data_IF_829950950102
#
_entry.id   IF_829950950102
#
_cell.length_a   1.000
_cell.length_b   1.000
_cell.length_c   1.000
_cell.angle_alpha   90.00
_cell.angle_beta   90.00
_cell.angle_gamma   90.00
#
_symmetry.space_group_name_H-M   'P 1'
#
loop_
_entity.id
_entity.type
_entity.pdbx_description
1 polymer ?
#
# COMPACT_ATOMS: atom_id res chain seq x y z
N UNK A 1 10.32 -5.67 -14.57
CA UNK A 1 10.12 -5.50 -13.31
C UNK A 1 11.20 -5.47 -12.57
N UNK A 2 11.39 -4.92 -11.47
CA UNK A 2 13.02 -4.82 -10.35
C UNK A 2 11.48 -5.28 -9.49
N UNK A 3 12.13 -6.35 -8.59
CA UNK A 3 11.20 -6.40 -7.89
C UNK A 3 11.26 -5.34 -6.60
N UNK A 4 10.35 -5.17 -5.88
CA UNK A 4 9.80 -4.23 -5.01
C UNK A 4 10.70 -4.90 -4.01
N UNK A 5 11.72 -4.17 -3.50
CA UNK A 5 13.02 -4.40 -2.39
C UNK A 5 11.83 -3.69 -1.54
N UNK A 6 11.34 -4.76 -0.39
CA UNK A 6 10.46 -3.93 0.68
C UNK A 6 12.22 -3.74 1.55
N UNK A 7 11.93 -2.38 2.00
CA UNK A 7 13.09 -1.83 2.45
C UNK A 7 14.31 -2.44 2.97
N UNK A 8 15.12 -2.48 1.84
CA UNK A 8 16.57 -3.12 1.01
C UNK A 8 17.65 -2.91 2.22
N UNK A 9 17.28 -2.74 3.73
CA UNK A 9 18.16 -2.26 5.12
C UNK A 9 17.85 -3.47 6.14
N UNK A 10 16.65 -4.15 5.77
CA UNK A 10 16.44 -5.04 6.62
C UNK A 10 16.53 -6.66 6.16
N UNK A 11 17.40 -6.61 4.91
CA UNK A 11 18.17 -7.72 4.17
C UNK A 11 19.14 -8.54 4.55
N UNK A 12 20.17 -7.74 5.19
CA UNK A 12 21.34 -7.64 5.47
C UNK A 12 21.77 -8.86 7.07
N UNK A 13 20.78 -9.21 7.83
CA UNK A 13 20.78 -10.49 8.55
C UNK A 13 19.24 -10.27 9.50
N UNK A 14 18.72 -11.76 8.40
CA UNK A 14 17.36 -11.74 9.31
C UNK A 14 17.29 -13.37 9.84
N UNK A 15 16.78 -13.82 11.14
CA UNK A 15 16.59 -15.03 11.76
C UNK A 15 15.25 -14.90 11.90
N UNK A 16 14.41 -15.86 11.78
CA UNK A 16 12.72 -16.07 11.45
C UNK A 16 12.45 -17.40 12.35
N UNK A 17 11.77 -17.64 13.21
CA UNK A 17 11.43 -18.71 13.53
C UNK A 17 9.81 -18.67 13.89
N UNK A 18 8.94 -19.58 14.83
CA UNK A 18 7.74 -19.82 14.97
C UNK A 18 7.62 -18.56 16.27
N UNK A 19 8.55 -17.90 16.67
CA UNK A 19 8.59 -17.06 18.19
C UNK A 19 8.62 -15.51 17.28
N UNK A 20 8.90 -15.67 16.10
CA UNK A 20 9.46 -13.88 15.40
C UNK A 20 10.33 -13.89 14.63
N UNK A 21 10.77 -12.55 14.77
CA UNK A 21 11.84 -12.23 13.84
C UNK A 21 13.51 -11.52 14.84
N UNK A 22 14.56 -11.62 14.26
CA UNK A 22 16.01 -11.22 14.44
C UNK A 22 16.20 -10.32 13.71
N UNK A 23 16.44 -9.60 13.72
CA UNK A 23 17.42 -8.74 12.16
C UNK A 23 18.33 -7.42 12.80
N UNK A 24 19.02 -7.15 12.44
CA UNK A 24 19.91 -6.10 12.52
C UNK A 24 19.23 -4.62 12.00
N UNK A 25 19.61 -3.66 12.97
CA UNK A 25 19.34 -2.62 12.53
C UNK A 25 20.21 -1.66 11.43
N UNK A 26 19.57 -1.20 10.33
CA UNK A 26 20.69 -0.78 9.66
C UNK A 26 21.17 0.75 9.77
N UNK A 27 20.75 1.26 10.76
CA UNK A 27 21.44 2.46 11.07
C UNK A 27 22.67 2.27 12.20
N UNK A 28 22.72 1.14 12.77
CA UNK A 28 24.12 1.15 13.83
C UNK A 28 24.31 -0.46 14.02
N UNK A 29 23.23 -1.50 13.08
CA UNK A 29 24.17 -2.89 13.57
C UNK A 29 23.59 -3.47 14.87
N UNK A 30 22.64 -2.74 15.42
CA UNK A 30 22.05 -3.40 16.55
C UNK A 30 21.00 -4.50 16.26
N UNK A 31 20.98 -5.53 17.00
CA UNK A 31 19.94 -6.96 16.71
C UNK A 31 18.37 -6.43 17.69
N UNK A 32 17.43 -6.74 16.88
CA UNK A 32 16.27 -6.54 17.35
C UNK A 32 15.30 -7.97 17.29
N UNK A 33 14.49 -7.95 18.43
CA UNK A 33 13.69 -9.16 18.14
C UNK A 33 12.43 -8.46 18.22
N UNK A 34 11.42 -9.10 17.04
CA UNK A 34 10.33 -8.55 16.73
C UNK A 34 9.44 -9.93 16.65
N UNK A 35 7.90 -10.28 17.71
CA UNK A 35 7.58 -11.14 17.88
C UNK A 35 6.22 -10.58 17.37
N UNK A 36 4.40 -11.05 17.90
CA UNK A 36 3.30 -10.25 17.88
C UNK A 36 3.08 -9.41 19.09
N UNK A 37 3.42 -9.85 19.37
CA UNK A 37 3.35 -9.08 21.05
C UNK A 37 4.44 -7.64 21.10
N UNK A 38 5.51 -7.55 20.66
CA UNK A 38 6.50 -6.70 20.60
C UNK A 38 5.75 -5.53 19.25
N UNK A 39 5.21 -6.34 18.36
CA UNK A 39 4.71 -5.37 17.32
C UNK A 39 3.20 -4.47 17.61
N UNK A 40 2.71 -5.49 18.11
CA UNK A 40 1.67 -4.99 19.02
C UNK A 40 2.10 -3.56 20.19
N UNK A 41 2.69 -3.98 21.10
CA UNK A 41 3.09 -2.73 21.65
C UNK A 41 4.07 -1.36 21.22
N UNK A 42 4.23 -1.46 20.38
CA UNK A 42 5.10 -0.30 19.33
C UNK A 42 3.77 0.03 18.73
N UNK A 43 2.76 -0.43 18.01
CA UNK A 43 2.08 0.23 17.53
C UNK A 43 1.15 0.87 18.39
N UNK A 44 0.72 0.28 19.19
CA UNK A 44 0.07 1.06 20.31
C UNK A 44 0.52 2.27 21.11
N UNK A 45 1.77 2.10 20.99
CA UNK A 45 3.03 3.30 21.92
C UNK A 45 2.69 4.60 20.61
N UNK A 46 2.88 4.13 18.88
CA UNK A 46 2.97 5.18 17.84
C UNK A 46 1.71 6.06 18.10
N UNK A 47 0.85 5.50 18.09
CA UNK A 47 -0.41 5.96 18.86
C UNK A 47 -1.47 6.00 17.29
N UNK A 48 -1.49 5.05 16.51
CA UNK A 48 -1.76 4.47 14.74
C UNK A 48 -3.58 4.23 15.24
N UNK A 49 -4.32 4.99 14.54
CA UNK A 49 -5.51 4.91 14.28
C UNK A 49 -6.38 3.55 13.73
N UNK A 50 -4.91 2.90 13.21
CA UNK A 50 -4.97 1.74 11.89
C UNK A 50 -4.26 0.94 12.26
N UNK A 51 -3.76 -0.36 12.98
CA UNK A 51 -2.61 -1.27 13.53
C UNK A 51 -2.59 -2.17 12.50
N UNK A 52 -1.44 -2.83 11.85
CA UNK A 52 -1.89 -4.28 11.21
C UNK A 52 -1.31 -5.40 12.24
N UNK A 53 -1.81 -6.80 12.33
CA UNK A 53 -0.86 -7.99 12.62
C UNK A 53 0.48 -8.26 11.96
N UNK A 54 1.28 -8.96 12.70
CA UNK A 54 2.77 -8.88 12.74
C UNK A 54 2.17 -10.61 11.90
N UNK A 55 2.70 -10.44 10.68
CA UNK A 55 2.34 -11.49 9.37
C UNK A 55 3.93 -11.95 8.84
N UNK A 56 3.78 -13.11 8.37
CA UNK A 56 5.16 -13.45 7.62
C UNK A 56 4.83 -13.08 5.83
N UNK A 57 5.80 -11.66 5.58
CA UNK A 57 5.67 -11.31 4.26
C UNK A 57 6.78 -12.52 3.38
N UNK A 58 6.56 -13.47 2.43
CA UNK A 58 6.84 -14.02 1.40
C UNK A 58 7.03 -13.56 0.16
N UNK A 59 7.72 -14.42 -0.69
CA UNK A 59 8.10 -13.91 -1.75
C UNK A 59 7.18 -15.00 -3.38
N UNK A 60 7.10 -14.50 -4.42
CA UNK A 60 6.93 -15.73 -5.81
C UNK A 60 8.11 -15.83 -5.79
N UNK A 61 9.07 -16.52 -5.55
CA UNK A 61 10.64 -17.36 -5.41
C UNK A 61 10.51 -18.25 -4.49
N UNK A 62 9.22 -18.29 -2.93
CA UNK A 62 8.97 -19.63 -2.56
C UNK A 62 8.52 -20.78 -2.82
N UNK A 63 8.92 -21.63 -2.10
CA UNK A 63 8.17 -22.79 -2.59
C UNK A 63 6.80 -22.81 -2.25
N UNK A 64 5.99 -23.65 -3.04
CA UNK A 64 4.67 -23.62 -2.74
C UNK A 64 4.27 -24.44 -0.57
N UNK A 65 5.15 -25.41 -1.07
CA UNK A 65 5.56 -25.83 0.86
C UNK A 65 5.46 -24.85 1.63
N UNK A 66 6.28 -23.49 1.51
CA UNK A 66 7.13 -22.83 2.17
C UNK A 66 5.98 -21.72 2.56
N UNK A 67 4.64 -21.60 1.49
CA UNK A 67 3.89 -20.31 1.45
C UNK A 67 2.48 -21.20 2.44
N UNK A 68 2.57 -22.13 2.14
CA UNK A 68 1.95 -23.38 3.09
C UNK A 68 1.97 -23.19 4.49
N UNK A 69 3.47 -23.08 4.88
CA UNK A 69 3.56 -23.12 6.50
C UNK A 69 3.84 -21.57 6.70
N UNK A 70 3.93 -20.70 5.32
CA UNK A 70 3.72 -18.71 6.31
C UNK A 70 2.74 -18.57 6.70
N UNK A 71 1.34 -19.31 5.86
CA UNK A 71 0.41 -19.10 5.75
C UNK A 71 -0.24 -19.59 7.43
N UNK A 72 0.02 -20.54 7.76
CA UNK A 72 -0.44 -21.20 9.16
C UNK A 72 0.62 -20.14 9.81
N UNK A 73 2.03 -19.79 10.08
CA UNK A 73 2.57 -19.21 10.40
C UNK A 73 2.03 -17.90 11.19
N UNK A 74 1.47 -17.10 10.14
CA UNK A 74 0.53 -15.72 10.28
C UNK A 74 -0.74 -16.12 10.98
N UNK A 75 -1.29 -17.43 10.68
CA UNK A 75 -2.67 -17.08 11.64
C UNK A 75 -2.48 -17.60 12.88
N UNK A 76 -1.09 -17.90 13.30
CA UNK A 76 -1.01 -18.11 14.97
C UNK A 76 -0.41 -16.98 15.43
N UNK A 77 0.14 -16.24 14.58
CA UNK A 77 1.00 -14.57 15.18
C UNK A 77 -0.51 -13.74 15.02
N UNK A 78 -1.27 -13.77 14.24
CA UNK A 78 -2.39 -13.28 13.96
C UNK A 78 -3.23 -13.53 15.63
N UNK A 79 -3.64 -14.39 16.23
CA UNK A 79 -3.96 -15.09 17.14
C UNK A 79 -3.75 -14.59 18.64
N UNK A 80 -2.13 -14.22 17.91
CA UNK A 80 -1.29 -13.61 19.60
C UNK A 80 -1.95 -12.50 19.26
N UNK A 81 -1.37 -11.70 17.99
CA UNK A 81 -1.92 -9.91 18.04
C UNK A 81 -3.33 -10.00 18.63
N UNK A 82 -4.03 -10.54 18.32
CA UNK A 82 -5.67 -10.72 18.71
C UNK A 82 -5.82 -10.19 20.31
N UNK A 83 -5.16 -11.24 20.64
CA UNK A 83 -4.83 -11.47 22.56
C UNK A 83 -4.29 -10.54 22.97
N UNK A 84 -3.21 -9.94 22.17
CA UNK A 84 -1.89 -8.91 22.94
C UNK A 84 -3.18 -7.31 22.45
N UNK A 85 -3.16 -7.09 21.96
CA UNK A 85 -4.45 -5.88 21.28
C UNK A 85 -5.34 -5.70 22.45
N UNK A 86 -5.87 -6.81 22.42
CA UNK A 86 -7.06 -6.56 23.84
C UNK A 86 -6.36 -6.33 25.34
N UNK A 87 -5.42 -7.01 25.49
CA UNK A 87 -4.87 -6.42 26.85
C UNK A 87 -4.44 -5.27 26.87
N UNK A 88 -4.05 -4.95 25.59
CA UNK A 88 -3.17 -3.33 25.55
C UNK A 88 -4.65 -2.51 25.77
N UNK A 89 -5.13 -2.35 24.83
CA UNK A 89 -6.72 -1.54 24.79
C UNK A 89 -7.14 -1.76 25.87
N UNK A 90 -8.04 -2.54 26.96
CA UNK A 90 -8.30 -2.73 28.37
C UNK A 90 -6.92 -1.52 29.59
N UNK A 91 -5.67 -1.38 28.95
CA UNK A 91 -4.87 -1.12 29.90
C UNK A 91 -4.88 0.11 29.03
N UNK A 92 -5.85 1.12 28.30
CA UNK A 92 -5.50 2.34 27.73
C UNK A 92 -6.73 3.01 28.14
N UNK A 93 -7.52 3.02 29.18
CA UNK A 93 -8.43 3.47 29.48
C UNK A 93 -8.90 5.30 29.10
N UNK A 94 -9.63 5.82 28.89
CA UNK A 94 -9.81 7.00 28.40
C UNK A 94 -9.19 7.54 27.29
N UNK A 95 -8.38 6.72 25.98
CA UNK A 95 -7.97 7.13 24.73
C UNK A 95 -8.58 6.15 23.98
N UNK A 96 -8.37 7.15 22.45
CA UNK A 96 -9.28 6.61 21.59
C UNK A 96 -9.01 5.43 20.92
N UNK A 97 -9.94 4.51 20.56
CA UNK A 97 -9.38 3.11 20.08
C UNK A 97 -8.70 3.19 19.01
N UNK A 98 -7.86 2.25 19.02
CA UNK A 98 -6.81 1.82 17.28
C UNK A 98 -7.39 0.45 17.15
N UNK A 99 -7.89 0.48 15.98
CA UNK A 99 -7.89 -0.51 14.99
C UNK A 99 -7.40 -1.56 14.94
N UNK A 100 -7.46 -2.50 14.50
CA UNK A 100 -6.51 -3.92 14.38
C UNK A 100 -7.29 -4.70 12.97
N UNK A 101 -6.38 -4.98 12.02
CA UNK A 101 -6.64 -5.02 10.75
C UNK A 101 -5.28 -6.73 10.75
N UNK A 102 -6.16 -7.55 10.85
CA UNK A 102 -5.27 -9.05 10.13
C UNK A 102 -4.50 -8.74 8.74
N UNK A 103 -3.86 -9.43 8.22
CA UNK A 103 -3.37 -9.44 7.02
C UNK A 103 -3.55 -11.09 6.39
N UNK A 104 -4.04 -11.16 5.20
CA UNK A 104 -3.89 -12.30 4.72
C UNK A 104 -3.02 -12.32 3.34
N UNK A 105 -2.24 -13.52 3.66
CA UNK A 105 -1.19 -14.01 2.53
C UNK A 105 -1.30 -15.07 1.90
N UNK A 106 -0.83 -15.94 0.92
CA UNK A 106 -0.77 -16.91 -0.04
C UNK A 106 -0.05 -16.77 -1.20
N UNK A 107 0.59 -15.91 -1.31
CA UNK A 107 1.16 -15.33 -3.24
C UNK A 107 0.00 -15.59 -4.30
N UNK A 108 -0.07 -16.60 -4.90
CA UNK A 108 -0.70 -16.40 -5.99
C UNK A 108 -1.24 -18.20 -6.04
N UNK A 109 -1.95 -18.29 -4.99
CA UNK A 109 -2.11 -19.73 -4.73
C UNK A 109 -4.03 -19.14 -4.40
N UNK A 110 -4.92 -19.32 -5.43
CA UNK A 110 -6.17 -19.07 -4.93
C UNK A 110 -6.46 -20.13 -3.75
N UNK A 111 -6.26 -21.11 -3.13
CA UNK A 111 -6.58 -21.85 -2.25
C UNK A 111 -6.04 -21.77 -1.19
N UNK A 112 -4.57 -21.15 -1.36
CA UNK A 112 -4.02 -20.79 -0.11
C UNK A 112 -4.71 -19.13 0.55
N UNK A 113 -5.31 -18.49 -0.41
CA UNK A 113 -6.12 -17.08 -0.20
C UNK A 113 -7.03 -17.05 0.48
N UNK A 114 -8.10 -18.18 0.07
CA UNK A 114 -9.24 -18.35 0.50
C UNK A 114 -9.03 -19.30 2.01
N UNK A 115 -8.14 -20.20 2.13
CA UNK A 115 -8.12 -20.70 3.29
C UNK A 115 -7.46 -19.55 4.43
N UNK A 116 -6.86 -18.53 3.83
CA UNK A 116 -5.55 -17.91 5.18
C UNK A 116 -7.25 -16.45 5.30
N UNK A 117 -7.92 -16.35 4.16
CA UNK A 117 -9.14 -14.98 4.37
C UNK A 117 -10.16 -16.15 5.21
N UNK A 118 -10.28 -17.07 5.10
CA UNK A 118 -11.05 -17.82 5.98
C UNK A 118 -10.50 -17.59 7.62
N UNK A 119 -9.21 -18.13 7.81
CA UNK A 119 -9.11 -18.11 9.08
C UNK A 119 -8.72 -16.44 9.45
N UNK A 120 -8.77 -15.59 8.82
CA UNK A 120 -8.07 -14.15 9.73
C UNK A 120 -9.72 -13.92 9.52
N UNK A 121 -10.86 -14.34 8.71
CA UNK A 121 -12.19 -13.92 9.18
C UNK A 121 -12.97 -14.22 10.57
N UNK A 122 -12.13 -15.40 10.98
CA UNK A 122 -12.60 -15.82 12.10
C UNK A 122 -12.01 -15.49 13.23
N UNK A 123 -11.05 -14.45 13.23
CA UNK A 123 -10.66 -13.74 14.28
C UNK A 123 -11.25 -12.60 14.61
N UNK A 124 -11.27 -11.83 15.98
CA UNK A 124 -11.84 -10.54 15.68
C UNK A 124 -11.12 -9.26 15.58
N UNK A 125 -10.83 -9.05 14.21
CA UNK A 125 -10.24 -7.87 13.56
C UNK A 125 -11.24 -7.18 13.46
N UNK A 126 -10.58 -5.69 13.31
CA UNK A 126 -12.09 -4.81 12.61
C UNK A 126 -11.92 -4.65 11.15
N UNK A 127 -10.60 -4.86 10.64
CA UNK A 127 -10.19 -4.81 9.03
C UNK A 127 -9.52 -6.08 8.29
N UNK A 128 -9.35 -6.15 7.69
CA UNK A 128 -8.52 -6.68 6.38
C UNK A 128 -7.21 -6.69 5.44
N UNK A 129 -6.10 -6.76 5.80
CA UNK A 129 -5.01 -5.84 4.92
C UNK A 129 -5.25 -7.31 3.62
N UNK A 130 -4.55 -7.19 2.42
CA UNK A 130 -4.96 -8.35 1.03
C UNK A 130 -3.21 -7.93 1.08
N UNK A 131 -2.16 -8.80 1.56
CA UNK A 131 -0.51 -8.59 1.72
C UNK A 131 0.24 -9.91 0.77
N UNK A 132 1.67 -9.65 0.48
CA UNK A 132 2.03 -10.64 -0.08
C UNK A 132 2.79 -10.13 -1.17
N UNK A 133 3.01 -11.03 -1.87
CA UNK A 133 3.69 -10.38 -3.40
C UNK A 133 2.78 -11.55 -4.18
N UNK A 134 2.17 -10.39 -5.20
CA UNK A 134 0.99 -11.07 -5.81
C UNK A 134 1.68 -10.39 -7.40
N UNK A 135 1.01 -11.36 -8.35
CA UNK A 135 1.31 -10.86 -9.82
C UNK A 135 0.50 -9.90 -10.34
N UNK A 136 1.10 -9.21 -11.02
CA UNK A 136 -0.11 -7.90 -11.42
C UNK A 136 -1.05 -8.69 -12.40
N UNK A 137 -0.86 -9.49 -13.09
CA UNK A 137 -2.15 -9.87 -13.95
C UNK A 137 -3.44 -10.77 -13.26
N UNK A 138 -3.35 -11.06 -11.73
CA UNK A 138 -4.60 -11.63 -10.81
C UNK A 138 -4.44 -10.96 -9.97
N UNK A 139 -3.90 -9.84 -9.78
CA UNK A 139 -4.29 -8.32 -8.47
C UNK A 139 -6.14 -8.49 -8.44
N UNK A 140 -6.68 -8.62 -8.85
CA UNK A 140 -8.37 -8.30 -9.08
C UNK A 140 -8.61 -9.52 -8.58
N UNK A 141 -8.52 -11.20 -9.20
CA UNK A 141 -9.34 -12.27 -9.20
C UNK A 141 -8.34 -12.43 -7.13
N UNK A 142 -6.98 -11.74 -7.01
CA UNK A 142 -6.45 -12.22 -5.29
C UNK A 142 -7.54 -11.44 -4.52
N UNK A 143 -7.90 -10.11 -4.88
CA UNK A 143 -8.93 -9.36 -3.74
C UNK A 143 -10.23 -10.08 -3.63
N UNK A 144 -10.79 -10.44 -5.05
CA UNK A 144 -12.26 -11.28 -4.75
C UNK A 144 -11.65 -12.63 -4.21
N UNK A 145 -11.25 -13.15 -4.24
CA UNK A 145 -10.86 -14.72 -3.64
C UNK A 145 -10.97 -14.44 -2.20
N UNK A 146 -9.90 -13.37 -1.34
CA UNK A 146 -10.29 -13.08 -0.39
C UNK A 146 -11.78 -12.14 0.35
N UNK A 147 -12.31 -11.11 -0.38
CA UNK A 147 -13.38 -10.65 -0.47
C UNK A 147 -14.34 -11.38 -0.09
N UNK A 148 -14.32 -12.36 -0.97
CA UNK A 148 -15.68 -14.01 -1.01
C UNK A 148 -15.52 -14.04 0.51
N UNK A 149 -14.33 -14.18 1.29
CA UNK A 149 -14.46 -15.23 2.85
C UNK A 149 -14.63 -14.16 3.65
N UNK A 150 -14.72 -12.96 3.40
CA UNK A 150 -15.04 -11.71 4.35
C UNK A 150 -16.04 -11.16 4.71
N UNK A 151 -16.52 -10.64 5.70
CA UNK A 151 -17.89 -9.67 6.43
C UNK A 151 -17.94 -8.91 5.34
N UNK A 152 -19.20 -8.57 4.82
CA UNK A 152 -18.84 -7.19 3.71
C UNK A 152 -18.71 -5.64 4.68
N UNK A 153 -19.23 -6.15 6.31
CA UNK A 153 -19.11 -4.19 6.88
C UNK A 153 -17.20 -4.61 7.88
N UNK A 154 -16.61 -5.55 7.11
CA UNK A 154 -15.22 -5.49 7.20
C UNK A 154 -14.48 -4.28 6.45
N UNK A 155 -14.05 -3.53 6.21
CA UNK A 155 -12.85 -2.86 5.83
C UNK A 155 -11.78 -3.75 5.44
N UNK A 156 -11.56 -3.94 3.68
CA UNK A 156 -10.39 -4.29 2.79
C UNK A 156 -9.40 -3.35 2.33
N UNK A 157 -8.12 -3.60 3.01
CA UNK A 157 -6.79 -2.80 2.85
C UNK A 157 -5.84 -3.62 1.68
N UNK A 158 -5.64 -2.51 0.34
CA UNK A 158 -4.96 -3.32 -0.50
C UNK A 158 -3.82 -2.86 -0.17
N UNK A 159 -2.37 -4.13 0.25
CA UNK A 159 -1.06 -3.11 0.58
C UNK A 159 -0.49 -2.79 -0.45
N UNK A 160 0.43 -2.14 -0.58
CA UNK A 160 1.62 -1.87 -1.63
C UNK A 160 0.97 -1.45 -3.01
N UNK A 161 -0.47 -1.07 -3.34
CA UNK A 161 -0.45 -1.11 -4.83
C UNK A 161 -0.89 0.46 -5.41
N UNK A 162 -0.33 1.25 -6.71
CA UNK A 162 -0.51 2.55 -7.17
C UNK A 162 -0.55 2.61 -8.56
N UNK A 163 -0.65 1.19 -9.39
CA UNK A 163 -0.89 1.31 -10.30
C UNK A 163 -2.49 1.68 -10.39
N UNK A 164 -2.51 2.78 -11.39
CA UNK A 164 -4.27 2.93 -11.61
C UNK A 164 -5.00 2.11 -12.36
N UNK A 165 -4.37 0.64 -13.41
CA UNK A 165 -5.36 -0.19 -13.78
C UNK A 165 -5.37 -0.94 -12.33
N UNK A 166 -4.40 -1.13 -11.43
CA UNK A 166 -4.82 -2.25 -10.07
C UNK A 166 -5.40 -1.58 -8.91
N UNK A 167 -5.63 -0.14 -9.19
CA UNK A 167 -6.30 0.33 -8.74
C UNK A 167 -8.11 0.07 -8.34
N UNK A 168 -8.29 0.21 -9.97
CA UNK A 168 -9.76 0.10 -10.54
C UNK A 168 -9.80 -1.70 -9.95
N UNK A 169 -8.99 -2.57 -10.96
CA UNK A 169 -9.41 -3.70 -10.96
C UNK A 169 -9.40 -4.40 -9.20
N UNK A 170 -8.72 -3.83 -8.46
CA UNK A 170 -8.82 -4.30 -6.89
C UNK A 170 -10.65 -3.48 -6.23
N UNK A 171 -10.57 -2.53 -6.88
CA UNK A 171 -12.29 -2.11 -6.46
C UNK A 171 -13.26 -2.80 -6.87
N UNK A 172 -13.24 -3.22 -7.85
CA UNK A 172 -14.49 -3.92 -8.58
C UNK A 172 -14.60 -5.08 -7.90
N UNK A 173 -13.39 -5.58 -7.20
CA UNK A 173 -13.30 -6.97 -6.82
C UNK A 173 -13.39 -6.74 -5.33
N UNK A 174 -13.84 -5.60 -4.52
CA UNK A 174 -13.82 -5.47 -2.94
C UNK A 174 -13.16 -4.78 -2.50
N UNK A 175 -11.98 -4.23 -3.06
CA UNK A 175 -10.99 -3.45 -2.39
C UNK A 175 -11.30 -1.92 -2.13
N UNK A 176 -11.39 -1.71 -0.61
CA UNK A 176 -11.56 0.11 -0.12
C UNK A 176 -10.55 0.69 0.28
N UNK A 177 -9.79 0.52 0.48
CA UNK A 177 -8.67 1.71 0.51
C UNK A 177 -7.04 1.05 0.44
N UNK A 178 -5.88 1.67 0.38
CA UNK A 178 -4.97 1.67 -0.33
C UNK A 178 -3.24 2.15 -0.14
N UNK A 179 -2.79 1.81 0.03
CA UNK A 179 -1.47 2.29 0.28
C UNK A 179 -0.17 1.85 -0.56
N UNK A 180 0.64 3.10 -0.77
CA UNK A 180 2.07 2.98 -1.79
C UNK A 180 3.13 3.31 -0.92
N UNK A 181 4.44 3.71 -1.89
CA UNK A 181 5.01 4.11 -1.31
C UNK A 181 5.35 5.00 -2.52
N UNK A 182 4.40 4.11 -4.06
CA UNK A 182 4.81 4.77 -5.51
C UNK A 182 4.94 6.50 -5.55
N UNK A 183 3.89 7.44 -5.06
CA UNK A 183 3.67 8.33 -5.37
C UNK A 183 4.79 9.04 -5.05
N UNK A 184 4.97 9.17 -3.58
CA UNK A 184 6.50 9.50 -3.14
C UNK A 184 7.92 9.52 -3.69
N UNK A 185 7.72 8.12 -3.85
CA UNK A 185 9.24 7.92 -4.94
C UNK A 185 9.37 7.93 -6.14
N UNK A 186 8.18 8.32 -6.93
CA UNK A 186 8.29 8.66 -8.83
C UNK A 186 8.47 9.83 -8.35
N UNK A 187 8.14 11.06 -7.23
CA UNK A 187 7.93 12.49 -6.85
C UNK A 187 9.43 13.23 -6.88
N UNK A 188 9.87 11.95 -5.87
CA UNK A 188 11.57 12.28 -5.79
C UNK A 188 12.27 11.90 -6.95
N UNK A 189 12.04 11.24 -7.88
CA UNK A 189 12.45 10.67 -9.20
C UNK A 189 12.65 11.60 -10.37
N UNK A 190 11.08 12.86 -10.02
CA UNK A 190 10.45 13.47 -10.97
C UNK A 190 9.74 12.80 -11.87
N UNK A 191 9.09 11.81 -11.62
CA UNK A 191 7.94 11.50 -12.54
C UNK A 191 6.62 11.62 -11.60
N UNK A 192 6.30 12.51 -12.95
CA UNK A 192 4.82 13.49 -12.32
C UNK A 192 3.52 12.46 -12.90
N UNK A 193 2.75 12.32 -12.07
CA UNK A 193 1.35 11.65 -12.05
C UNK A 193 0.04 12.95 -12.71
N UNK A 194 -0.52 12.11 -13.76
CA UNK A 194 -1.81 13.28 -14.08
C UNK A 194 -2.48 12.62 -15.14
N UNK A 195 -3.73 12.91 -14.84
CA UNK A 195 -4.91 12.37 -15.64
C UNK A 195 -4.51 11.77 -17.22
N UNK A 196 -3.65 12.14 -17.71
CA UNK A 196 -3.36 11.75 -19.17
C UNK A 196 -1.56 10.97 -18.79
N UNK A 197 -1.84 10.46 -17.95
CA UNK A 197 -0.24 9.56 -18.04
C UNK A 197 0.31 10.23 -16.96
N UNK A 198 1.52 9.64 -16.64
CA UNK A 198 2.78 9.56 -16.33
C UNK A 198 4.01 10.33 -16.87
N UNK A 199 4.58 11.07 -16.94
CA UNK A 199 6.01 11.95 -17.28
C UNK A 199 6.89 12.47 -16.46
N UNK A 200 8.00 12.70 -16.77
CA UNK A 200 9.51 13.04 -16.59
C UNK A 200 9.93 14.36 -16.26
N UNK A 201 9.84 15.03 -15.47
CA UNK A 201 9.24 16.37 -14.86
C UNK A 201 10.96 17.01 -15.54
N UNK A 202 12.17 15.59 -16.00
CA UNK A 202 13.22 16.77 -15.87
C UNK A 202 13.48 16.45 -17.15
N UNK A 203 12.60 16.61 -18.54
CA UNK A 203 13.06 16.53 -19.62
C UNK A 203 13.07 18.12 -20.15
N UNK A 204 14.07 18.27 -21.35
CA UNK A 204 14.28 19.89 -21.70
C UNK A 204 12.79 20.41 -21.59
N UNK A 205 12.24 20.24 -22.43
CA UNK A 205 11.00 20.87 -22.17
C UNK A 205 10.30 21.37 -21.74
N UNK A 206 10.66 20.87 -20.07
CA UNK A 206 10.00 21.57 -19.01
C UNK A 206 11.12 22.49 -18.10
N UNK A 207 12.25 23.01 -18.85
CA UNK A 207 12.99 23.87 -18.26
C UNK A 207 12.57 25.01 -18.00
N UNK A 208 11.83 25.53 -19.11
CA UNK A 208 11.04 27.02 -19.12
C UNK A 208 9.74 26.81 -19.41
N UNK A 209 9.06 26.07 -18.99
CA UNK A 209 7.44 25.53 -18.87
C UNK A 209 7.18 26.51 -17.63
N UNK A 210 6.29 27.72 -17.87
CA UNK A 210 6.24 27.88 -16.69
C UNK A 210 4.67 27.17 -15.93
N UNK A 211 3.83 26.68 -16.67
CA UNK A 211 2.55 25.94 -16.56
C UNK A 211 2.93 25.38 -15.32
N UNK A 212 1.75 24.50 -14.58
CA UNK A 212 1.60 24.27 -13.56
C UNK A 212 1.52 22.42 -13.60
N UNK A 213 2.12 21.40 -13.03
CA UNK A 213 2.23 20.48 -13.27
C UNK A 213 1.41 19.51 -14.12
N UNK A 214 0.12 19.88 -13.80
CA UNK A 214 -1.27 19.49 -14.42
C UNK A 214 -1.81 20.77 -14.65
N UNK A 215 -2.55 20.84 -15.60
CA UNK A 215 -3.33 21.50 -15.97
C UNK A 215 -4.80 21.42 -15.46
N UNK A 216 -5.49 22.22 -14.74
CA UNK A 216 -6.71 22.08 -14.16
C UNK A 216 -6.75 21.20 -12.57
N UNK A 217 -5.65 21.05 -11.87
CA UNK A 217 -5.41 20.56 -10.69
C UNK A 217 -5.62 21.37 -9.88
N UNK A 218 -5.92 21.32 -8.60
CA UNK A 218 -5.93 22.33 -7.61
C UNK A 218 -5.17 21.95 -6.54
N UNK A 219 -4.13 20.98 -6.66
CA UNK A 219 -3.23 20.89 -5.51
C UNK A 219 -2.42 21.89 -5.32
N UNK A 220 -1.69 21.95 -3.91
CA UNK A 220 -0.53 23.35 -3.46
C UNK A 220 0.21 23.00 -4.51
N UNK A 221 0.89 22.28 -4.81
CA UNK A 221 1.82 22.23 -6.18
C UNK A 221 1.74 22.98 -7.37
N UNK A 222 0.65 22.80 -7.68
CA UNK A 222 -0.02 23.21 -9.12
C UNK A 222 -0.32 24.97 -9.36
N UNK A 223 -1.04 25.52 -7.58
CA UNK A 223 -1.34 26.46 -7.78
C UNK A 223 -0.41 27.06 -7.27
N UNK A 224 0.47 27.06 -6.82
CA UNK A 224 1.66 27.80 -6.71
C UNK A 224 2.94 27.66 -7.07
N UNK A 225 3.44 26.76 -7.86
CA UNK A 225 4.84 26.58 -8.33
C UNK A 225 4.01 26.37 -10.24
N UNK A 226 5.70 26.22 -10.78
CA UNK A 226 5.66 25.99 -11.97
C UNK A 226 6.59 24.85 -12.44
N UNK A 227 6.14 24.37 -13.72
CA UNK A 227 7.28 22.93 -14.02
C UNK A 227 8.34 23.07 -14.06
N UNK A 228 8.76 24.64 -14.47
CA UNK A 228 10.22 24.90 -14.40
C UNK A 228 10.61 25.40 -13.10
N UNK A 229 9.79 25.82 -12.16
CA UNK A 229 10.57 25.25 -10.83
C UNK A 229 10.55 24.52 -10.32
N UNK A 230 9.87 23.08 -10.61
CA UNK A 230 10.22 22.17 -9.81
C UNK A 230 11.34 21.42 -10.43
N UNK A 231 11.34 21.44 -11.86
CA UNK A 231 12.36 20.65 -12.42
C UNK A 231 13.73 21.21 -12.07
N UNK A 232 13.70 22.38 -11.68
CA UNK A 232 15.11 23.14 -11.11
C UNK A 232 15.31 22.45 -9.90
N UNK A 233 14.54 22.29 -9.07
CA UNK A 233 14.72 22.22 -7.81
C UNK A 233 15.06 21.02 -7.83
N UNK A 234 14.50 19.92 -8.30
CA UNK A 234 14.63 18.27 -8.49
C UNK A 234 16.25 18.24 -9.03
N UNK A 235 16.54 19.22 -10.03
CA UNK A 235 17.92 19.24 -10.84
C UNK A 235 18.93 19.47 -9.53
N UNK A 236 18.71 20.45 -9.03
CA UNK A 236 19.34 20.68 -7.59
C UNK A 236 19.46 20.21 -6.56
N UNK A 237 18.58 18.69 -6.42
CA UNK A 237 19.09 18.31 -5.61
C UNK A 237 18.04 18.70 -4.20
N UNK A 238 17.32 19.53 -3.89
CA UNK A 238 16.64 20.99 -3.11
C UNK A 238 16.03 19.51 -2.89
N UNK A 239 15.13 19.62 -1.46
CA UNK A 239 13.96 19.37 -1.12
C UNK A 239 12.71 19.63 -1.00
N UNK A 240 12.78 21.06 -1.22
CA UNK A 240 11.59 21.36 -1.77
C UNK A 240 10.85 20.81 -2.97
N UNK A 241 12.12 20.75 -4.05
CA UNK A 241 11.76 19.82 -4.96
C UNK A 241 10.96 18.57 -4.85
N UNK A 242 11.63 17.57 -3.67
CA UNK A 242 11.14 16.55 -3.65
C UNK A 242 9.79 16.11 -3.10
N UNK A 243 9.42 17.35 -2.39
CA UNK A 243 8.12 17.54 -1.62
C UNK A 243 7.49 17.92 -2.32
N UNK A 244 7.22 19.02 -3.17
CA UNK A 244 6.25 19.80 -4.40
C UNK A 244 5.90 18.21 -5.26
N UNK A 245 6.86 18.06 -6.06
CA UNK A 245 6.45 16.54 -6.78
C UNK A 245 5.86 15.32 -5.98
N UNK A 246 6.18 15.23 -4.76
CA UNK A 246 5.57 14.11 -3.79
C UNK A 246 4.03 14.83 -3.45
N UNK A 247 3.77 16.04 -2.81
CA UNK A 247 2.11 16.68 -2.52
C UNK A 247 1.47 16.69 -4.24
N UNK A 248 1.98 16.44 -5.22
CA UNK A 248 1.33 16.54 -6.55
C UNK A 248 0.64 15.01 -6.60
N UNK A 249 1.72 14.23 -6.62
CA UNK A 249 1.48 12.83 -6.97
C UNK A 249 0.69 12.45 -6.08
N UNK A 250 0.70 12.40 -4.61
CA UNK A 250 -0.24 12.31 -3.43
C UNK A 250 -1.80 12.87 -4.01
N UNK A 251 -1.63 13.99 -3.95
CA UNK A 251 -2.92 14.70 -4.23
C UNK A 251 -3.90 13.90 -5.42
N UNK A 252 -2.91 13.07 -6.32
CA UNK A 252 -3.73 12.71 -7.61
C UNK A 252 -3.91 11.67 -7.51
N UNK A 253 -3.24 10.87 -6.10
CA UNK A 253 -4.10 9.40 -6.08
C UNK A 253 -5.36 9.07 -5.05
N UNK A 254 -5.28 10.69 -4.51
CA UNK A 254 -6.43 10.56 -3.09
C UNK A 254 -7.28 11.54 -4.41
N UNK A 255 -7.35 12.14 -5.47
CA UNK A 255 -8.09 12.33 -5.97
C UNK A 255 -8.92 11.53 -6.91
N UNK A 256 -8.20 10.75 -7.14
CA UNK A 256 -8.92 9.50 -8.09
C UNK A 256 -9.13 8.34 -7.24
N UNK A 257 -8.95 8.16 -6.11
CA UNK A 257 -9.88 7.38 -4.78
C UNK A 257 -11.20 8.12 -4.33
N UNK A 258 -11.48 9.24 -4.55
CA UNK A 258 -12.28 10.18 -4.24
C UNK A 258 -13.62 9.75 -5.91
N UNK A 259 -12.49 10.43 -6.59
CA UNK A 259 -13.70 10.57 -8.14
C UNK A 259 -14.03 8.87 -8.11
N UNK A 260 -13.52 8.01 -7.91
CA UNK A 260 -13.95 6.68 -8.11
C UNK A 260 -14.86 6.42 -6.89
N UNK A 261 -14.49 6.88 -5.82
CA UNK A 261 -16.03 6.08 -4.74
C UNK A 261 -17.22 7.23 -5.28
N UNK A 262 -17.27 8.57 -5.79
CA UNK A 262 -18.35 9.41 -6.16
C UNK A 262 -18.49 8.72 -7.62
N UNK A 263 -17.95 7.94 -8.23
CA UNK A 263 -19.06 6.82 -9.34
C UNK A 263 -19.35 5.56 -8.64
N UNK A 264 -18.99 5.17 -8.10
CA UNK A 264 -19.97 4.32 -6.99
C UNK A 264 -20.78 4.23 -6.40
N UNK A 265 -21.17 5.38 -5.56
CA UNK A 265 -22.19 6.32 -5.18
C UNK A 265 -23.42 7.20 -6.13
N UNK A 266 -22.91 7.36 -7.28
CA UNK A 266 -23.25 7.52 -8.93
C UNK A 266 -23.90 6.65 -9.53
N UNK A 267 -23.78 5.22 -9.12
CA UNK A 267 -23.82 4.72 -10.54
C UNK A 267 -23.12 4.10 -11.78
N UNK A 268 -22.37 5.17 -12.26
CA UNK A 268 -21.32 4.91 -13.21
C UNK A 268 -20.31 4.63 -13.18
N UNK A 269 -19.86 3.36 -12.42
CA UNK A 269 -18.35 3.12 -12.25
C UNK A 269 -17.43 2.51 -13.21
N UNK A 270 -18.23 1.98 -13.91
CA UNK A 270 -17.94 1.09 -15.03
C UNK A 270 -17.46 1.88 -16.18
N UNK A 271 -17.88 3.28 -16.84
CA UNK A 271 -17.99 4.22 -17.37
C UNK A 271 -16.71 4.92 -17.30
N UNK A 272 -16.74 5.57 -15.28
CA UNK A 272 -15.89 6.70 -15.41
C UNK A 272 -14.23 5.25 -15.23
N UNK A 273 -14.49 4.12 -15.32
CA UNK A 273 -12.98 3.28 -15.08
C UNK A 273 -12.29 3.11 -16.22
N UNK A 274 -13.30 3.14 -17.21
CA UNK A 274 -12.87 2.98 -18.66
C UNK A 274 -12.45 4.45 -19.42
N UNK A 275 -13.13 5.28 -18.73
CA UNK A 275 -12.65 6.79 -19.50
C UNK A 275 -11.16 6.71 -19.22
N UNK A 276 -11.57 6.72 -17.74
CA UNK A 276 -9.78 7.12 -16.98
C UNK A 276 -8.75 5.90 -17.30
N UNK A 277 -8.85 4.63 -17.51
CA UNK A 277 -7.72 4.03 -18.38
C UNK A 277 -7.78 4.57 -19.93
N UNK A 278 -8.52 4.48 -20.54
CA UNK A 278 -7.96 5.12 -21.68
C UNK A 278 -7.28 6.92 -21.64
N UNK A 279 -7.75 7.18 -20.98
CA UNK A 279 -7.16 8.70 -20.96
C UNK A 279 -5.67 8.48 -20.37
N UNK A 280 -5.60 7.73 -19.39
CA UNK A 280 -4.22 7.65 -18.49
C UNK A 280 -3.12 7.02 -19.39
N UNK A 281 -3.27 6.22 -20.43
CA UNK A 281 -2.91 5.08 -20.68
C UNK A 281 -2.65 5.78 -22.54
N UNK A 282 -3.52 6.67 -22.86
CA UNK A 282 -3.39 7.09 -24.30
C UNK A 282 -1.88 7.20 -24.40
N UNK A 283 -0.74 7.89 -24.87
CA UNK A 283 0.04 8.10 -24.95
C UNK A 283 1.23 7.17 -24.41
N UNK A 284 0.57 5.69 -24.19
CA UNK A 284 1.57 4.89 -24.08
C UNK A 284 2.31 4.80 -22.73
N UNK A 285 2.07 5.07 -21.59
CA UNK A 285 2.41 5.22 -19.97
C UNK A 285 2.29 3.78 -19.87
N UNK A 286 2.75 2.69 -20.13
CA UNK A 286 2.70 1.23 -19.66
C UNK A 286 3.60 1.77 -18.60
N UNK A 287 3.52 0.86 -17.25
CA UNK A 287 3.62 1.12 -16.13
C UNK A 287 5.05 0.24 -15.70
#
# INVERSE_FOLDING_TARGET
STPIKSSAASDVYKRQDEDGVTFKSPLNGSLHRFSAEISMGIQHKIGADIMFAFDELTTLMNTRGYQERSVERTYRWAQRCVAEHKRLTEERLGKPYQALYGVVQGANYEDLRRHAAEQIASLDFDGVGIGGAIEKRIIGDTCAWICDAMPESRPRHVLGIAAVDDIFACVENGGDTFDCVAPARCGRNGAIFTRHGRYNIKRAQFKHDFGPLEEDCDCYTCTHYSRAYVDHALRAREFNGFTLATTHNEHFFVKLLDDIRASIDGGYFNEFRDETLAKFYENGSKG
#
